data_IF_968742631686
#
_entry.id   IF_968742631686
#
_cell.length_a   1.000
_cell.length_b   1.000
_cell.length_c   1.000
_cell.angle_alpha   90.00
_cell.angle_beta   90.00
_cell.angle_gamma   90.00
#
_symmetry.space_group_name_H-M   'P 1'
#
loop_
_entity.id
_entity.type
_entity.pdbx_description
1 polymer ?
#
# COMPACT_ATOMS: atom_id res chain seq x y z
N UNK A 1 -37.15 8.21 21.15
CA UNK A 1 -37.09 8.03 20.02
C UNK A 1 -35.99 7.12 19.55
N UNK A 2 -36.10 5.94 19.74
CA UNK A 2 -34.65 5.29 19.84
C UNK A 2 -34.92 4.76 18.13
N UNK A 3 -33.23 4.95 17.97
CA UNK A 3 -32.52 4.76 16.51
C UNK A 3 -32.26 2.93 16.44
N UNK A 4 -33.51 2.13 15.42
CA UNK A 4 -33.07 1.21 14.92
C UNK A 4 -31.41 1.18 14.27
N UNK A 5 -30.53 0.38 14.97
CA UNK A 5 -28.93 0.23 14.53
C UNK A 5 -29.98 -0.84 13.78
N UNK A 6 -29.93 -1.00 12.62
CA UNK A 6 -30.17 -2.08 11.30
C UNK A 6 -28.82 -3.50 12.06
N UNK A 7 -29.21 -4.56 12.27
CA UNK A 7 -27.85 -5.41 12.67
C UNK A 7 -27.15 -5.75 11.34
N UNK A 8 -25.84 -5.03 11.79
CA UNK A 8 -24.44 -5.81 10.74
C UNK A 8 -24.49 -7.12 10.34
N UNK A 9 -24.69 -7.37 9.42
CA UNK A 9 -25.31 -8.89 9.38
C UNK A 9 -23.80 -10.06 9.25
N UNK A 10 -23.13 -9.48 10.26
CA UNK A 10 -21.98 -10.15 10.17
C UNK A 10 -21.44 -10.04 11.44
N UNK A 11 -20.52 -10.60 12.14
CA UNK A 11 -20.20 -10.58 13.52
C UNK A 11 -19.34 -9.57 13.91
N UNK A 12 -19.19 -8.31 15.02
CA UNK A 12 -17.95 -7.79 15.29
C UNK A 12 -16.86 -8.70 15.16
N UNK A 13 -16.30 -9.58 15.75
CA UNK A 13 -14.99 -10.05 15.18
C UNK A 13 -14.86 -10.25 13.82
N UNK A 14 -15.75 -10.91 12.78
CA UNK A 14 -16.18 -10.13 11.19
C UNK A 14 -15.51 -9.14 10.86
N UNK A 15 -16.57 -8.42 11.63
CA UNK A 15 -16.33 -6.97 10.78
C UNK A 15 -14.90 -6.35 11.15
N UNK A 16 -14.26 -6.86 12.55
CA UNK A 16 -13.05 -6.26 12.34
C UNK A 16 -11.65 -6.91 11.95
N UNK A 17 -12.29 -8.26 11.51
CA UNK A 17 -11.45 -8.74 10.44
C UNK A 17 -11.13 -7.93 9.21
N UNK A 18 -12.57 -7.88 8.64
CA UNK A 18 -12.29 -7.45 7.17
C UNK A 18 -12.15 -5.60 6.85
N UNK A 19 -12.99 -4.77 8.20
CA UNK A 19 -12.60 -3.49 8.16
C UNK A 19 -11.42 -3.04 9.13
N UNK A 20 -10.63 -3.78 9.20
CA UNK A 20 -9.45 -3.07 10.21
C UNK A 20 -8.39 -2.09 9.68
N UNK A 21 -8.76 -0.21 9.36
CA UNK A 21 -8.18 0.40 9.38
C UNK A 21 -6.97 0.66 9.73
N UNK A 22 -6.90 -0.10 11.19
CA UNK A 22 -5.24 0.25 11.84
C UNK A 22 -4.69 -0.47 11.40
N UNK A 23 -5.01 -1.78 11.05
CA UNK A 23 -4.03 -3.04 10.55
C UNK A 23 -3.25 -2.49 9.37
N UNK A 24 -4.15 -1.92 8.28
CA UNK A 24 -4.25 -1.13 6.50
C UNK A 24 -3.16 -0.06 7.04
N UNK A 25 -3.21 0.54 7.98
CA UNK A 25 -2.73 1.83 8.27
C UNK A 25 -1.23 1.29 8.43
N UNK A 26 -1.58 0.36 9.58
CA UNK A 26 0.06 -0.32 10.11
C UNK A 26 0.65 -1.03 8.63
N UNK A 27 -0.03 -1.69 8.27
CA UNK A 27 0.74 -2.12 6.67
C UNK A 27 1.45 -1.10 5.69
N UNK A 28 1.11 -0.42 5.77
CA UNK A 28 1.16 1.21 4.80
C UNK A 28 2.32 1.93 5.49
N UNK A 29 2.50 1.82 6.57
CA UNK A 29 3.58 2.40 8.12
C UNK A 29 4.77 1.50 7.64
N UNK A 30 4.49 0.16 7.59
CA UNK A 30 5.60 -0.76 7.32
C UNK A 30 5.99 -0.70 6.06
N UNK A 31 5.44 -0.74 5.27
CA UNK A 31 5.71 -0.47 3.38
C UNK A 31 6.68 1.08 3.96
N UNK A 32 6.12 1.98 4.33
CA UNK A 32 6.82 3.29 4.65
C UNK A 32 8.14 3.13 4.92
N UNK A 33 8.13 2.61 6.51
CA UNK A 33 9.51 2.07 7.20
C UNK A 33 10.52 1.25 6.23
N UNK A 34 9.99 0.13 5.66
CA UNK A 34 10.97 -0.38 4.80
C UNK A 34 11.60 0.32 3.64
N UNK A 35 11.02 1.54 2.93
CA UNK A 35 11.28 2.05 2.26
C UNK A 35 12.68 3.18 2.85
N UNK A 36 12.10 3.12 3.80
CA UNK A 36 13.37 4.20 5.16
C UNK A 36 14.75 3.56 5.18
N UNK A 37 14.37 2.28 5.34
CA UNK A 37 15.81 1.40 5.37
C UNK A 37 16.60 1.54 4.64
N UNK A 38 16.19 1.05 2.89
CA UNK A 38 16.59 0.97 1.72
C UNK A 38 17.24 2.52 1.15
N UNK A 39 16.56 3.52 1.34
CA UNK A 39 17.22 4.78 1.28
C UNK A 39 16.28 6.49 2.09
N UNK A 40 17.48 7.30 2.73
CA UNK A 40 16.43 8.16 2.90
C UNK A 40 15.44 9.18 1.90
N UNK A 41 15.73 8.85 0.67
CA UNK A 41 15.03 9.60 -0.35
C UNK A 41 13.46 9.57 -0.32
N UNK A 42 12.82 10.25 -0.72
CA UNK A 42 11.38 10.42 -0.83
C UNK A 42 11.00 9.79 -2.14
N UNK A 43 9.74 8.81 -1.75
CA UNK A 43 9.46 7.93 -2.52
C UNK A 43 7.96 8.46 -3.43
N UNK A 44 7.59 7.79 -4.63
CA UNK A 44 6.57 8.75 -5.05
C UNK A 44 5.31 8.10 -4.72
N UNK A 45 4.14 8.73 -4.56
CA UNK A 45 2.84 7.96 -4.09
C UNK A 45 2.26 7.19 -5.16
N UNK A 46 2.86 7.10 -6.38
CA UNK A 46 2.46 5.78 -7.13
C UNK A 46 3.73 4.60 -6.82
N UNK A 47 4.86 5.05 -6.25
CA UNK A 47 5.70 3.81 -6.06
C UNK A 47 5.16 3.16 -4.92
N UNK A 48 4.41 3.55 -3.57
CA UNK A 48 3.93 3.38 -2.21
C UNK A 48 2.85 2.60 -3.07
N UNK A 49 1.78 2.83 -3.74
CA UNK A 49 0.79 2.17 -4.49
C UNK A 49 1.41 0.71 -5.50
N UNK A 50 1.95 0.86 -6.08
CA UNK A 50 2.53 -0.55 -6.48
C UNK A 50 3.23 -1.18 -5.66
N UNK A 51 4.05 -1.05 -4.57
CA UNK A 51 4.96 -1.86 -3.78
C UNK A 51 4.00 -2.62 -2.49
N UNK A 52 3.09 -1.81 -2.07
CA UNK A 52 1.79 -2.07 -1.39
C UNK A 52 0.74 -3.01 -2.72
N UNK A 53 0.60 -2.79 -3.58
CA UNK A 53 -0.47 -3.68 -4.36
C UNK A 53 0.23 -5.10 -4.73
N UNK A 54 1.86 -4.93 -4.96
CA UNK A 54 2.88 -6.45 -5.13
C UNK A 54 2.74 -7.19 -3.65
N UNK A 55 2.69 -6.42 -2.75
CA UNK A 55 2.88 -7.46 -1.43
C UNK A 55 1.25 -7.65 -0.59
N UNK A 56 0.73 -7.06 -0.90
CA UNK A 56 -0.87 -6.57 0.43
C UNK A 56 -1.65 -8.17 -0.90
N UNK A 57 -1.60 -7.90 -1.86
CA UNK A 57 -2.66 -8.50 -3.23
C UNK A 57 -1.71 -10.10 -3.86
N UNK A 58 -0.62 -10.25 -3.19
CA UNK A 58 0.04 -11.24 -3.89
C UNK A 58 0.30 -11.11 -5.52
N UNK A 59 0.15 -10.03 -5.47
CA UNK A 59 0.61 -9.55 -7.53
C UNK A 59 2.38 -10.02 -7.82
N UNK A 60 2.90 -9.91 -7.05
CA UNK A 60 4.27 -10.11 -6.93
C UNK A 60 4.54 -11.38 -8.20
N UNK A 61 3.14 -12.38 -8.63
CA UNK A 61 3.28 -13.23 -9.23
C UNK A 61 2.76 -13.53 -10.69
N UNK A 62 2.39 -12.11 -10.82
CA UNK A 62 2.83 -11.65 -12.20
C UNK A 62 3.89 -11.08 -12.71
N UNK A 63 4.94 -11.00 -12.47
CA UNK A 63 6.40 -10.86 -13.02
C UNK A 63 6.93 -11.97 -12.91
N UNK A 64 6.36 -12.99 -11.80
CA UNK A 64 7.70 -14.08 -11.60
C UNK A 64 7.13 -15.31 -12.70
N UNK A 65 5.89 -15.22 -13.11
CA UNK A 65 5.21 -16.03 -14.32
C UNK A 65 5.75 -15.78 -15.36
N UNK A 66 6.40 -17.47 -15.67
CA UNK A 66 6.09 -17.18 -17.63
C UNK A 66 5.53 -17.73 -18.44
N UNK A 67 4.19 -17.70 -17.82
CA UNK A 67 3.24 -17.77 -18.80
C UNK A 67 2.31 -17.05 -18.74
N UNK A 68 1.92 -16.69 -20.27
CA UNK A 68 0.89 -15.11 -20.10
C UNK A 68 -0.15 -15.22 -19.81
N UNK A 69 -1.03 -16.73 -19.94
CA UNK A 69 -2.26 -16.55 -19.50
C UNK A 69 -2.41 -16.63 -18.19
N UNK A 70 -1.74 -16.74 -17.63
CA UNK A 70 -1.59 -17.15 -16.13
C UNK A 70 -1.74 -15.39 -15.48
N UNK A 71 -0.66 -14.62 -16.17
CA UNK A 71 -0.44 -13.40 -16.43
C UNK A 71 -1.70 -12.35 -16.24
N UNK A 72 -2.35 -12.66 -17.64
CA UNK A 72 -3.98 -12.48 -17.92
C UNK A 72 -5.35 -12.06 -16.69
N UNK A 73 -4.79 -13.90 -16.33
CA UNK A 73 -5.86 -13.74 -15.31
C UNK A 73 -6.06 -13.61 -14.15
N UNK A 74 -4.01 -12.86 -13.89
CA UNK A 74 -4.00 -12.61 -12.59
C UNK A 74 -3.74 -10.91 -12.60
N UNK A 75 -3.61 -10.69 -13.68
CA UNK A 75 -3.53 -8.74 -13.95
C UNK A 75 -4.80 -8.04 -13.06
N UNK A 76 -4.54 -6.95 -12.28
CA UNK A 76 -5.65 -6.49 -12.03
C UNK A 76 -6.78 -5.81 -12.80
N UNK A 77 -7.82 -5.68 -12.51
CA UNK A 77 -8.84 -4.77 -13.87
C UNK A 77 -8.39 -3.29 -13.06
N UNK A 78 -8.52 -2.57 -14.17
CA UNK A 78 -8.23 -1.20 -14.07
C UNK A 78 -9.42 -0.80 -12.95
N UNK A 79 -10.46 -1.21 -12.76
CA UNK A 79 -11.31 -0.49 -11.43
C UNK A 79 -11.24 -1.30 -9.96
N UNK A 80 -10.24 -2.43 -10.11
CA UNK A 80 -9.85 -2.99 -8.54
C UNK A 80 -8.60 -2.22 -8.59
N UNK A 81 -7.60 -1.51 -9.56
CA UNK A 81 -6.49 -0.63 -9.15
C UNK A 81 -6.71 0.56 -9.17
N UNK A 82 -8.29 1.33 -9.25
CA UNK A 82 -8.85 2.64 -8.77
C UNK A 82 -9.05 2.10 -7.21
N UNK A 83 -10.14 1.39 -7.11
CA UNK A 83 -10.07 1.13 -5.50
C UNK A 83 -9.12 0.99 -4.79
N UNK A 84 -7.48 0.15 -4.80
CA UNK A 84 -6.40 0.49 -4.35
C UNK A 84 -5.88 2.05 -4.53
N UNK A 85 -6.20 2.69 -5.38
CA UNK A 85 -5.45 3.97 -5.24
C UNK A 85 -6.10 4.78 -4.29
N UNK A 86 -8.02 4.47 -4.31
CA UNK A 86 -8.84 5.51 -3.35
C UNK A 86 -7.89 5.21 -2.07
N UNK A 87 -7.94 3.77 -1.80
CA UNK A 87 -7.82 3.01 0.01
C UNK A 87 -6.68 3.55 0.05
N UNK A 88 -5.49 3.72 -0.37
CA UNK A 88 -3.85 4.25 -0.37
C UNK A 88 -4.24 5.55 0.33
N UNK A 89 -4.67 6.41 -0.99
CA UNK A 89 -4.81 7.75 -0.89
C UNK A 89 -5.45 7.90 0.90
N UNK A 90 -6.67 7.48 0.94
CA UNK A 90 -7.20 7.65 2.26
C UNK A 90 -6.07 7.65 3.62
N UNK A 91 -5.69 6.85 3.74
CA UNK A 91 -4.68 5.91 4.26
C UNK A 91 -3.57 7.09 4.74
N UNK A 92 -2.99 7.82 3.72
CA UNK A 92 -1.81 8.03 3.72
C UNK A 92 -2.20 9.90 4.23
N UNK A 93 -3.50 10.06 4.08
CA UNK A 93 -3.99 11.04 4.18
C UNK A 93 -4.45 11.39 6.24
N UNK A 94 -4.63 9.72 6.60
CA UNK A 94 -4.89 9.63 7.87
C UNK A 94 -3.30 9.45 8.70
N UNK A 95 -2.57 9.07 7.91
CA UNK A 95 -0.75 8.80 8.27
C UNK A 95 -0.12 10.17 8.48
N UNK A 96 -0.95 10.83 7.36
CA UNK A 96 -0.39 12.36 7.63
C UNK A 96 -1.02 13.38 8.89
N UNK A 97 -2.01 13.17 9.54
CA UNK A 97 -2.72 13.92 10.21
C UNK A 97 -2.20 13.64 11.65
N UNK A 98 -1.76 12.39 11.50
CA UNK A 98 -0.98 12.02 12.68
C UNK A 98 0.24 11.99 12.38
N UNK A 99 1.55 12.98 11.80
CA UNK A 99 2.30 13.08 11.74
C UNK A 99 3.06 12.02 11.50
N UNK A 100 2.73 10.97 10.81
CA UNK A 100 3.44 9.01 10.56
C UNK A 100 4.87 9.58 9.34
N UNK A 101 3.92 10.43 8.04
CA UNK A 101 4.70 10.71 7.11
C UNK A 101 4.71 11.99 6.65
N UNK A 102 5.30 12.73 6.18
CA UNK A 102 5.73 14.35 5.35
C UNK A 102 4.93 13.80 3.53
N UNK A 103 4.53 15.00 3.44
CA UNK A 103 4.01 14.93 1.83
C UNK A 103 4.65 16.23 0.92
N UNK A 104 5.01 16.35 0.35
CA UNK A 104 5.57 17.13 -0.63
C UNK A 104 5.14 17.08 -2.21
N UNK A 105 4.80 18.25 -2.38
CA UNK A 105 3.86 17.95 -3.78
C UNK A 105 3.50 19.87 -4.09
N UNK A 106 3.29 20.11 -5.10
CA UNK A 106 3.21 21.70 -5.51
C UNK A 106 1.73 21.50 -6.18
N UNK A 107 0.99 22.74 -5.98
CA UNK A 107 -0.57 22.40 -7.47
C UNK A 107 -0.05 22.61 -8.94
N UNK A 108 1.25 22.90 -8.97
CA UNK A 108 1.79 22.91 -10.67
C UNK A 108 2.32 21.67 -10.55
N UNK A 109 3.18 20.71 -9.90
CA UNK A 109 3.06 19.62 -10.26
C UNK A 109 1.82 18.35 -10.25
N UNK A 110 2.14 17.44 -10.99
CA UNK A 110 0.68 16.42 -11.53
C UNK A 110 0.80 16.09 -10.55
N UNK A 111 -0.16 15.16 -10.10
CA UNK A 111 -0.85 14.23 -9.18
C UNK A 111 0.37 13.12 -8.55
N UNK A 112 0.87 12.52 -9.94
CA UNK A 112 1.67 11.41 -9.59
C UNK A 112 3.31 11.50 -9.55
N UNK A 113 3.70 13.30 -9.65
CA UNK A 113 4.91 13.83 -8.65
C UNK A 113 4.95 13.89 -7.24
N UNK A 114 4.08 13.91 -6.47
CA UNK A 114 3.85 14.13 -5.38
C UNK A 114 4.53 12.60 -4.68
N UNK A 115 5.32 13.07 -3.94
CA UNK A 115 5.94 12.47 -2.69
C UNK A 115 6.04 12.69 -1.72
N UNK A 116 6.32 11.13 -0.63
CA UNK A 116 6.24 10.38 0.22
C UNK A 116 7.52 10.16 1.25
N UNK A 117 7.58 10.67 2.47
CA UNK A 117 7.99 10.47 2.93
C UNK A 117 8.12 10.02 4.77
N UNK A 118 8.77 8.86 5.78
CA UNK A 118 8.30 8.62 6.77
C UNK A 118 8.64 10.14 7.71
N UNK A 119 8.28 10.05 8.78
CA UNK A 119 9.01 10.93 9.88
C UNK A 119 9.48 10.04 10.52
N UNK A 120 10.48 10.94 11.85
CA UNK A 120 10.95 10.37 12.77
C UNK A 120 9.93 9.73 13.87
N UNK A 121 8.65 10.48 13.96
CA UNK A 121 7.95 10.12 14.63
C UNK A 121 7.26 8.50 14.14
N UNK A 122 6.77 8.31 12.87
CA UNK A 122 6.26 7.52 12.24
C UNK A 122 7.10 5.99 12.20
N UNK A 123 8.72 6.40 12.21
CA UNK A 123 9.40 4.98 12.42
C UNK A 123 9.74 4.32 13.69
N UNK A 124 9.57 6.06 14.75
CA UNK A 124 9.62 5.69 16.25
C UNK A 124 8.45 4.54 16.63
N UNK A 125 7.11 4.85 16.01
CA UNK A 125 5.88 4.25 16.57
C UNK A 125 6.17 2.86 15.72
N UNK A 126 6.55 2.49 14.92
CA UNK A 126 6.83 1.27 13.95
C UNK A 126 7.15 -0.14 15.22
N UNK A 127 8.83 1.22 15.06
CA UNK A 127 9.89 0.16 15.90
C UNK A 127 9.32 -0.34 17.03
N UNK A 128 8.39 0.55 18.04
CA UNK A 128 7.84 0.07 18.96
C UNK A 128 6.90 -0.97 18.85
N UNK A 129 6.47 -1.30 18.14
CA UNK A 129 5.54 -2.61 18.06
C UNK A 129 5.88 -4.11 18.12
N UNK A 130 7.14 -3.54 17.64
CA UNK A 130 7.56 -5.30 17.99
C UNK A 130 6.99 -6.66 17.72
N UNK A 131 6.27 -6.86 16.54
CA UNK A 131 5.51 -7.48 15.88
C UNK A 131 6.02 -8.92 15.02
N UNK A 132 6.05 -9.76 15.08
CA UNK A 132 6.38 -11.23 14.48
C UNK A 132 6.16 -10.98 12.94
N UNK A 133 4.51 -10.87 12.85
CA UNK A 133 3.57 -10.16 11.75
C UNK A 133 4.37 -9.67 10.56
N UNK A 134 4.62 -7.90 11.71
CA UNK A 134 5.13 -6.96 10.44
C UNK A 134 7.10 -7.08 10.06
N UNK A 135 7.19 -7.84 10.92
CA UNK A 135 8.97 -8.41 10.48
C UNK A 135 8.56 -8.74 8.94
N UNK A 136 7.65 -9.86 9.59
CA UNK A 136 7.41 -11.00 7.94
C UNK A 136 7.10 -10.37 7.02
N UNK A 137 6.05 -9.11 6.88
CA UNK A 137 5.75 -8.11 5.80
C UNK A 137 6.87 -7.01 5.86
N UNK A 138 7.69 -6.23 6.40
CA UNK A 138 8.67 -5.42 5.93
C UNK A 138 9.43 -6.83 5.35
N UNK A 139 10.21 -7.55 5.22
CA UNK A 139 11.10 -8.72 4.89
C UNK A 139 10.38 -8.64 3.18
N UNK A 140 8.98 -9.09 3.28
CA UNK A 140 8.15 -9.51 1.87
C UNK A 140 8.23 -8.05 0.57
N UNK A 141 8.53 -7.30 1.22
CA UNK A 141 8.75 -5.86 1.31
C UNK A 141 9.76 -5.60 0.41
N UNK A 142 10.83 -5.76 1.41
CA UNK A 142 12.40 -5.38 0.66
C UNK A 142 12.58 -6.67 -0.07
N UNK A 143 12.27 -7.94 -0.06
CA UNK A 143 12.55 -8.60 -1.17
C UNK A 143 12.05 -8.10 -2.26
N UNK A 144 10.16 -7.47 -2.74
CA UNK A 144 9.76 -6.91 -3.91
C UNK A 144 10.36 -5.69 -4.21
N UNK A 145 11.71 -4.80 -3.32
CA UNK A 145 12.01 -4.23 -4.07
C UNK A 145 12.90 -4.26 -4.91
N UNK A 146 13.92 -5.89 -4.37
CA UNK A 146 15.03 -5.69 -5.53
C UNK A 146 14.50 -7.00 -6.37
N UNK A 147 12.92 -7.55 -6.43
CA UNK A 147 12.86 -8.29 -7.70
C UNK A 147 11.80 -7.90 -8.73
N UNK A 148 11.31 -6.55 -8.63
CA UNK A 148 10.45 -6.21 -9.13
C UNK A 148 10.76 -4.30 -8.92
N UNK A 149 11.06 -3.72 -10.44
CA UNK A 149 11.84 -2.84 -10.06
C UNK A 149 10.14 -1.47 -10.51
N UNK A 150 10.54 -0.25 -9.87
CA UNK A 150 9.32 0.40 -10.23
C UNK A 150 9.85 1.06 -11.05
N UNK A 151 9.14 0.99 -12.04
CA UNK A 151 8.48 1.23 -14.04
C UNK A 151 7.67 1.53 -14.37
N UNK A 152 7.63 2.42 -15.30
CA UNK A 152 6.33 3.00 -16.34
C UNK A 152 5.65 1.52 -16.52
N UNK A 153 6.57 0.72 -17.26
CA UNK A 153 6.04 -0.61 -17.95
C UNK A 153 5.31 -1.56 -16.35
N UNK A 154 5.98 -1.66 -15.97
CA UNK A 154 5.67 -2.82 -14.59
C UNK A 154 4.25 -1.69 -14.02
N UNK A 155 3.70 -1.13 -14.07
CA UNK A 155 2.57 0.57 -13.71
C UNK A 155 1.65 -0.30 -14.55
N UNK A 156 1.78 -0.42 -15.52
CA UNK A 156 0.91 -0.70 -16.52
C UNK A 156 0.29 -1.62 -16.92
N UNK A 157 1.54 -2.85 -16.89
CA UNK A 157 1.02 -4.32 -16.58
C UNK A 157 -0.14 -4.25 -14.99
N UNK A 158 0.61 -3.70 -13.90
CA UNK A 158 -0.36 -3.49 -12.06
C UNK A 158 -1.75 -3.02 -12.77
N UNK A 159 -1.64 -1.94 -13.98
CA UNK A 159 -3.12 -1.41 -14.28
C UNK A 159 -3.98 -1.93 -15.17
N UNK A 160 -4.00 -3.41 -15.52
CA UNK A 160 -4.37 -3.85 -16.26
C UNK A 160 -4.39 -3.26 -17.87
N UNK A 161 -3.30 -2.40 -18.21
CA UNK A 161 -3.54 -2.10 -19.45
C UNK A 161 -2.47 -2.91 -20.07
N UNK A 162 -3.03 -3.68 -21.47
CA UNK A 162 -2.27 -4.35 -22.47
C UNK A 162 -0.98 -3.69 -23.09
N UNK A 163 -0.17 -4.70 -23.38
CA UNK A 163 1.25 -4.15 -23.57
C UNK A 163 1.24 -3.96 -25.04
#
# INVERSE_FOLDING_TARGET
MTQNRIPSSVPLSIELLFNNEKLELMKVLCLMYAFSLQSKKRRKLSETLFYYCLVNFNLLKLFEANDEELRNCLAPSPNLYFRFQKKINGILINMLKVQFIDVKGDISNKLEDITVLITPIGKEFYQKQNSEFFLKLQEKYTNAFEKVSFSTNNIKVLKGVPQ
#
